data_IF_536089984558
#
_entry.id   IF_536089984558
#
_cell.length_a   1.000
_cell.length_b   1.000
_cell.length_c   1.000
_cell.angle_alpha   90.00
_cell.angle_beta   90.00
_cell.angle_gamma   90.00
#
_symmetry.space_group_name_H-M   'P 1'
#
loop_
_entity.id
_entity.type
_entity.pdbx_description
1 polymer ?
#
# COMPACT_ATOMS: atom_id res chain seq x y z
N UNK A 1 -5.01 41.65 11.38
CA UNK A 1 -4.40 42.33 11.59
C UNK A 1 -3.35 42.58 12.64
N UNK A 2 -2.04 43.16 12.01
CA UNK A 2 -0.81 42.89 13.17
C UNK A 2 -1.16 44.24 13.55
N UNK A 3 -1.63 43.99 15.52
CA UNK A 3 -1.94 45.18 16.38
C UNK A 3 -1.04 45.38 16.26
N UNK A 4 0.05 46.41 15.87
CA UNK A 4 1.47 47.38 16.51
C UNK A 4 0.97 47.84 18.22
N UNK A 5 1.95 47.11 18.82
CA UNK A 5 1.91 47.75 20.42
C UNK A 5 2.59 48.76 20.42
N UNK A 6 2.42 49.67 22.02
CA UNK A 6 2.94 51.11 22.41
C UNK A 6 4.39 50.86 22.45
N UNK A 7 5.07 49.64 22.63
CA UNK A 7 6.33 49.89 23.13
C UNK A 7 7.19 49.36 21.66
N UNK A 8 6.94 49.21 20.44
CA UNK A 8 7.45 48.27 19.47
C UNK A 8 7.55 46.72 19.84
N UNK A 9 6.89 46.25 20.85
CA UNK A 9 6.70 44.59 21.07
C UNK A 9 8.10 44.34 22.42
N UNK A 10 8.23 45.25 22.90
CA UNK A 10 9.38 44.86 23.69
C UNK A 10 8.77 44.01 25.27
N UNK A 11 7.82 44.46 25.80
CA UNK A 11 6.82 43.70 26.67
C UNK A 11 6.32 42.21 26.64
N UNK A 12 5.93 42.11 24.82
CA UNK A 12 5.49 40.40 24.20
C UNK A 12 6.77 39.95 24.26
N UNK A 13 7.92 40.40 23.87
CA UNK A 13 9.46 39.90 23.86
C UNK A 13 9.69 39.33 25.11
N UNK A 14 10.45 40.05 25.85
CA UNK A 14 10.38 40.19 27.27
C UNK A 14 9.20 38.83 28.39
N UNK A 15 8.02 39.20 28.31
CA UNK A 15 7.13 37.77 28.25
C UNK A 15 7.41 36.97 27.41
N UNK A 16 7.83 36.70 26.14
CA UNK A 16 7.87 35.60 25.61
C UNK A 16 9.28 34.78 26.09
N UNK A 17 10.36 35.26 26.35
CA UNK A 17 11.73 35.39 26.54
C UNK A 17 11.83 34.84 28.45
N UNK A 18 10.72 35.30 29.20
CA UNK A 18 10.39 34.53 30.60
C UNK A 18 10.21 33.12 30.30
N UNK A 19 8.48 33.05 29.67
CA UNK A 19 8.50 31.85 29.39
C UNK A 19 9.34 30.92 29.00
N UNK A 20 10.02 31.12 27.52
CA UNK A 20 10.68 30.36 26.93
C UNK A 20 11.87 29.80 27.87
N UNK A 21 12.24 30.76 28.69
CA UNK A 21 13.51 30.64 29.93
C UNK A 21 13.05 29.66 30.68
N UNK A 22 11.97 29.85 31.43
CA UNK A 22 11.24 28.77 32.56
C UNK A 22 11.40 27.52 31.71
N UNK A 23 10.64 27.42 30.55
CA UNK A 23 10.43 25.83 30.23
C UNK A 23 11.68 25.53 29.40
N UNK A 24 13.03 26.03 28.86
CA UNK A 24 13.99 25.72 28.81
C UNK A 24 14.66 25.28 30.35
N UNK A 25 14.62 26.08 31.65
CA UNK A 25 15.24 25.57 32.55
C UNK A 25 14.73 24.30 32.90
N UNK A 26 13.44 23.74 32.73
CA UNK A 26 12.46 22.78 32.90
C UNK A 26 13.00 21.49 31.97
N UNK A 27 13.27 22.02 30.69
CA UNK A 27 14.25 20.72 30.11
C UNK A 27 15.18 20.00 30.22
N UNK A 28 16.46 21.53 31.15
CA UNK A 28 17.44 20.99 31.01
C UNK A 28 17.34 20.17 31.99
N UNK A 29 16.86 20.37 33.39
CA UNK A 29 16.80 19.84 34.36
C UNK A 29 16.15 18.20 34.16
N UNK A 30 15.18 18.39 33.43
CA UNK A 30 15.17 16.69 32.84
C UNK A 30 15.75 16.30 32.30
N UNK A 31 16.78 16.66 31.24
CA UNK A 31 17.82 16.01 30.46
C UNK A 31 18.85 15.61 31.72
N UNK A 32 19.22 16.36 32.34
CA UNK A 32 20.37 16.57 33.07
C UNK A 32 20.20 15.07 34.46
N UNK A 33 18.89 15.27 34.91
CA UNK A 33 17.91 14.34 35.75
C UNK A 33 18.23 12.80 35.20
N UNK A 34 17.68 12.76 33.87
CA UNK A 34 17.79 11.57 32.52
C UNK A 34 18.41 10.72 32.62
N UNK A 35 19.31 11.65 32.56
CA UNK A 35 20.92 11.03 32.11
C UNK A 35 21.95 10.17 33.01
N UNK A 36 21.40 10.74 34.65
CA UNK A 36 22.25 9.78 35.49
C UNK A 36 21.57 8.25 35.54
N UNK A 37 20.86 7.92 34.69
CA UNK A 37 20.58 6.42 34.41
C UNK A 37 20.60 6.02 32.89
N UNK A 38 20.74 4.75 32.69
CA UNK A 38 21.20 4.69 30.98
C UNK A 38 19.71 4.37 30.69
N UNK A 39 19.49 4.93 29.34
CA UNK A 39 18.31 4.67 28.23
C UNK A 39 17.72 2.92 28.60
N UNK A 40 18.76 1.91 28.16
CA UNK A 40 18.67 0.45 28.71
C UNK A 40 17.84 0.46 30.49
N UNK A 41 18.52 0.83 31.01
CA UNK A 41 18.14 0.72 32.43
C UNK A 41 16.70 0.95 32.48
N UNK A 42 15.70 1.72 31.69
CA UNK A 42 14.41 1.87 31.84
C UNK A 42 13.45 1.46 31.15
N UNK A 43 14.16 0.06 30.24
CA UNK A 43 13.26 -1.03 29.59
C UNK A 43 12.52 -1.93 30.53
N UNK A 44 12.41 -1.96 31.59
CA UNK A 44 11.84 -2.86 32.84
C UNK A 44 10.21 -2.24 33.14
N UNK A 45 10.67 -0.52 33.32
CA UNK A 45 9.38 0.11 33.41
C UNK A 45 8.52 0.40 32.47
N UNK A 46 9.14 -0.46 31.43
CA UNK A 46 7.65 -0.52 30.20
C UNK A 46 7.41 -1.71 30.45
N UNK A 47 6.67 -2.56 31.17
CA UNK A 47 6.04 -3.64 31.90
C UNK A 47 4.91 -2.89 32.75
N UNK A 48 5.21 -1.87 33.37
CA UNK A 48 4.03 -1.09 33.93
C UNK A 48 3.55 -0.46 33.61
N UNK A 49 3.37 0.04 32.51
CA UNK A 49 2.85 1.23 30.97
C UNK A 49 2.11 0.35 30.01
N UNK A 50 0.56 0.24 30.22
CA UNK A 50 -0.25 -0.58 29.55
C UNK A 50 -0.45 0.31 28.01
N UNK A 51 0.04 -0.66 26.90
CA UNK A 51 -0.23 -0.59 25.75
C UNK A 51 -1.90 -0.18 25.36
N UNK A 52 -2.50 -0.88 25.71
CA UNK A 52 -3.75 -1.57 25.60
C UNK A 52 -4.60 -2.55 26.54
N UNK A 53 -5.54 -2.46 27.09
CA UNK A 53 -5.88 -3.34 28.05
C UNK A 53 -6.30 -4.70 27.82
N UNK A 54 -6.56 -5.48 26.38
CA UNK A 54 -6.49 -6.36 25.77
C UNK A 54 -5.17 -6.84 24.67
N UNK A 55 -4.04 -6.25 24.78
CA UNK A 55 -3.31 -6.61 24.45
C UNK A 55 -1.92 -6.20 24.93
N UNK A 56 -2.11 -6.00 25.76
CA UNK A 56 -1.06 -5.82 27.07
C UNK A 56 -0.07 -4.41 27.11
N UNK A 57 1.08 -4.44 27.53
CA UNK A 57 1.91 -3.46 27.90
C UNK A 57 2.90 -3.03 26.69
N UNK A 58 3.49 -2.01 27.40
CA UNK A 58 4.82 -1.64 25.95
C UNK A 58 5.67 -2.34 25.88
N UNK A 59 6.13 -3.00 27.14
CA UNK A 59 6.98 -3.98 27.08
C UNK A 59 6.82 -5.51 26.26
N UNK A 60 5.31 -5.67 26.00
CA UNK A 60 5.64 -7.20 25.18
C UNK A 60 5.21 -6.35 23.50
N UNK A 61 4.66 -5.04 23.86
CA UNK A 61 4.92 -4.27 22.02
C UNK A 61 6.30 -4.62 21.89
N UNK A 62 6.94 -3.65 22.45
CA UNK A 62 8.64 -4.00 22.18
C UNK A 62 9.01 -5.30 21.73
N UNK A 63 8.74 -6.12 22.88
CA UNK A 63 9.32 -7.65 21.97
C UNK A 63 8.25 -7.95 21.06
N UNK A 64 7.13 -7.99 20.55
CA UNK A 64 6.76 -8.57 19.92
C UNK A 64 7.42 -8.08 18.38
N UNK A 65 7.13 -7.06 18.51
CA UNK A 65 7.94 -5.65 17.37
C UNK A 65 9.40 -6.13 16.91
N UNK A 66 10.25 -6.42 18.01
CA UNK A 66 11.52 -6.79 17.52
C UNK A 66 11.43 -8.07 17.17
N UNK A 67 10.84 -8.93 17.41
CA UNK A 67 10.81 -10.65 16.43
C UNK A 67 9.81 -10.01 15.20
N UNK A 68 9.35 -9.23 15.14
CA UNK A 68 8.60 -9.32 13.66
C UNK A 68 9.51 -8.16 12.88
N UNK A 69 10.63 -7.55 13.55
CA UNK A 69 11.75 -6.75 12.79
C UNK A 69 12.44 -7.56 12.61
N UNK A 70 12.94 -8.89 12.87
CA UNK A 70 13.81 -9.82 12.38
C UNK A 70 13.28 -10.43 10.80
N UNK A 71 11.92 -10.79 11.11
CA UNK A 71 11.13 -11.13 10.07
C UNK A 71 11.24 -10.04 8.56
N UNK A 72 10.78 -8.85 9.04
CA UNK A 72 10.79 -8.40 7.74
C UNK A 72 11.97 -7.71 7.46
N UNK A 73 13.15 -7.47 8.08
CA UNK A 73 14.46 -7.52 7.65
C UNK A 73 15.26 -8.41 6.50
N UNK A 74 14.47 -9.13 6.70
CA UNK A 74 14.59 -10.43 5.26
C UNK A 74 14.50 -9.81 3.80
N UNK A 75 13.33 -8.13 3.87
CA UNK A 75 13.12 -8.03 2.81
C UNK A 75 13.28 -6.15 2.88
N UNK A 76 14.03 -6.26 3.92
CA UNK A 76 14.65 -4.71 3.76
C UNK A 76 16.62 -4.93 3.32
N UNK A 77 16.99 -4.32 2.06
CA UNK A 77 18.41 -4.81 2.24
C UNK A 77 19.31 -3.74 3.15
N UNK A 78 20.45 -4.56 3.43
CA UNK A 78 21.26 -4.27 4.47
C UNK A 78 21.17 -3.56 6.07
N UNK A 79 19.87 -4.60 6.25
CA UNK A 79 19.45 -4.30 7.73
C UNK A 79 21.22 -5.34 8.54
N UNK A 80 21.72 -4.65 9.70
CA UNK A 80 22.21 -5.30 10.67
C UNK A 80 21.40 -6.17 11.43
N UNK A 81 21.73 -7.42 11.16
CA UNK A 81 20.68 -8.27 12.24
C UNK A 81 20.57 -8.02 13.62
N UNK A 82 22.22 -7.95 14.09
CA UNK A 82 22.15 -7.87 15.08
C UNK A 82 22.43 -6.78 16.22
N UNK A 83 21.74 -5.50 15.53
CA UNK A 83 21.17 -4.41 15.63
C UNK A 83 19.78 -4.71 16.15
N UNK A 84 19.03 -5.54 15.82
CA UNK A 84 17.53 -4.99 15.42
C UNK A 84 16.91 -5.38 16.72
N UNK A 85 17.14 -6.28 17.26
CA UNK A 85 17.11 -6.47 18.66
C UNK A 85 17.27 -5.26 20.05
N UNK A 86 17.94 -5.30 19.52
CA UNK A 86 19.15 -3.38 20.69
C UNK A 86 17.78 -2.30 20.25
N UNK A 87 17.61 -2.14 18.87
CA UNK A 87 16.98 -1.02 18.75
C UNK A 87 15.71 -0.98 18.93
N UNK A 88 15.24 -2.38 18.57
CA UNK A 88 13.52 -2.44 18.97
C UNK A 88 13.51 -2.79 20.72
N UNK A 89 14.24 -3.02 21.62
CA UNK A 89 14.04 -2.92 23.04
C UNK A 89 13.99 -1.29 23.33
N UNK A 90 15.30 -0.79 22.91
CA UNK A 90 15.17 0.37 23.74
C UNK A 90 14.09 1.57 22.44
N UNK A 91 13.72 1.47 21.82
CA UNK A 91 12.50 2.34 20.53
C UNK A 91 11.65 3.00 21.65
N UNK A 92 10.97 2.29 22.12
CA UNK A 92 10.42 3.02 23.24
C UNK A 92 10.59 2.53 25.09
N UNK A 93 11.77 2.86 25.34
CA UNK A 93 12.11 2.72 26.31
C UNK A 93 12.42 4.46 27.05
N UNK A 94 12.73 5.51 26.39
CA UNK A 94 12.03 6.97 26.16
C UNK A 94 10.68 7.30 27.05
N UNK A 95 10.13 6.31 26.52
CA UNK A 95 8.61 6.44 27.21
C UNK A 95 8.52 6.28 29.23
N UNK A 96 9.66 6.06 29.67
CA UNK A 96 9.68 5.88 31.23
C UNK A 96 10.30 7.41 31.24
N UNK A 97 10.71 7.92 30.62
CA UNK A 97 12.02 9.36 31.21
C UNK A 97 10.69 10.61 31.68
N UNK A 98 11.37 11.25 32.56
CA UNK A 98 10.91 12.57 32.97
C UNK A 98 10.87 13.27 31.68
N UNK A 99 11.99 13.50 30.80
CA UNK A 99 11.51 14.62 29.84
C UNK A 99 10.59 14.18 28.71
N UNK A 100 9.71 12.51 28.40
CA UNK A 100 8.81 12.48 27.75
C UNK A 100 7.33 12.51 29.03
N UNK A 101 7.82 12.57 30.18
CA UNK A 101 6.63 12.59 31.18
C UNK A 101 6.24 14.36 31.03
N UNK A 102 7.21 14.94 30.78
CA UNK A 102 6.93 16.98 30.41
C UNK A 102 6.38 17.00 29.47
N UNK A 103 7.19 16.64 28.57
CA UNK A 103 7.40 17.14 27.16
C UNK A 103 7.10 15.64 25.95
N UNK A 104 5.74 15.16 26.22
CA UNK A 104 5.46 14.25 25.39
C UNK A 104 4.98 14.00 24.18
N UNK A 105 5.87 15.78 23.38
CA UNK A 105 5.81 16.05 21.86
C UNK A 105 7.39 15.57 21.48
N UNK A 106 8.49 15.13 22.23
CA UNK A 106 9.80 14.76 22.77
C UNK A 106 10.36 13.36 22.21
N UNK A 107 8.85 12.51 22.45
CA UNK A 107 8.96 11.01 22.61
C UNK A 107 9.73 10.57 20.99
N UNK A 108 10.97 9.38 20.84
CA UNK A 108 11.55 8.84 19.81
C UNK A 108 12.41 10.11 20.02
N UNK A 109 12.58 11.41 19.41
CA UNK A 109 13.28 12.44 19.40
C UNK A 109 14.34 12.41 20.95
N UNK A 110 13.76 12.51 22.22
CA UNK A 110 14.63 12.32 23.07
C UNK A 110 15.53 10.89 23.53
N UNK A 111 14.51 9.90 23.32
CA UNK A 111 15.39 8.51 22.95
C UNK A 111 16.44 8.51 22.40
N UNK A 112 16.71 9.15 21.02
CA UNK A 112 17.81 9.40 20.09
C UNK A 112 18.98 10.00 20.78
N UNK A 113 19.16 11.01 21.83
CA UNK A 113 19.85 11.94 22.08
C UNK A 113 20.68 11.30 23.37
N UNK A 114 19.55 10.15 24.47
CA UNK A 114 19.88 9.66 25.10
C UNK A 114 20.94 7.82 25.08
N UNK A 115 20.14 7.39 23.95
CA UNK A 115 21.15 6.76 23.48
C UNK A 115 22.39 6.88 22.85
N UNK A 116 22.33 8.38 22.33
CA UNK A 116 23.91 8.42 22.15
C UNK A 116 24.82 9.13 22.76
N UNK A 117 24.04 9.65 23.96
CA UNK A 117 25.08 10.03 25.26
C UNK A 117 25.75 8.42 25.78
N UNK A 118 24.44 7.48 26.00
CA UNK A 118 25.23 6.31 26.73
C UNK A 118 25.93 5.03 25.71
N UNK A 119 26.36 5.70 24.55
CA UNK A 119 27.10 4.99 23.97
C UNK A 119 26.38 3.80 23.06
N UNK A 120 25.30 3.94 22.33
CA UNK A 120 25.08 3.36 21.79
C UNK A 120 25.48 3.83 19.72
N UNK A 121 25.16 3.08 19.15
CA UNK A 121 25.34 3.33 17.66
C UNK A 121 24.51 4.61 17.27
N UNK A 122 25.17 5.19 16.67
CA UNK A 122 24.24 5.98 15.34
C UNK A 122 22.38 5.54 14.81
N UNK A 123 22.75 4.55 14.26
CA UNK A 123 21.60 3.60 13.66
C UNK A 123 20.80 3.26 14.22
N UNK A 124 20.98 2.54 16.01
CA UNK A 124 19.99 2.35 16.69
C UNK A 124 19.37 3.75 17.29
N UNK A 125 20.26 4.80 17.38
CA UNK A 125 19.89 6.10 18.09
C UNK A 125 18.88 6.67 16.83
N UNK A 126 19.10 6.34 15.62
CA UNK A 126 18.35 7.14 14.82
C UNK A 126 17.10 6.40 14.30
N UNK A 127 17.08 4.75 14.83
CA UNK A 127 16.20 3.68 14.84
C UNK A 127 14.96 4.22 15.70
N UNK A 128 15.82 4.16 17.14
CA UNK A 128 14.92 4.49 18.59
C UNK A 128 13.80 5.94 17.92
N UNK A 129 14.71 7.17 17.37
CA UNK A 129 13.91 8.24 16.91
C UNK A 129 12.93 8.38 15.70
N UNK A 130 12.94 7.34 14.66
CA UNK A 130 12.54 7.61 13.37
C UNK A 130 11.32 6.59 13.64
N UNK A 131 11.20 5.44 14.32
CA UNK A 131 10.20 4.12 14.67
C UNK A 131 8.92 4.42 14.56
N UNK A 132 8.74 5.81 14.39
CA UNK A 132 7.22 6.57 14.69
C UNK A 132 6.84 7.14 13.47
N UNK A 133 8.08 7.25 12.60
CA UNK A 133 8.02 8.19 11.01
C UNK A 133 7.24 7.18 10.18
N UNK A 134 7.43 7.20 8.75
CA UNK A 134 6.51 8.29 8.78
C UNK A 134 5.04 8.08 9.52
N UNK A 135 4.68 9.53 10.01
CA UNK A 135 3.29 9.97 11.04
C UNK A 135 2.20 10.19 10.29
N UNK A 136 2.41 11.14 9.01
CA UNK A 136 1.42 11.75 7.88
C UNK A 136 1.87 11.47 6.64
N UNK A 137 1.11 12.85 6.07
CA UNK A 137 1.67 12.81 4.81
C UNK A 137 2.98 13.78 4.23
N UNK A 138 3.05 14.66 5.16
CA UNK A 138 4.01 15.70 5.27
C UNK A 138 4.65 15.19 5.88
N UNK A 139 5.28 14.37 6.72
CA UNK A 139 6.34 13.60 7.34
C UNK A 139 7.19 13.21 6.61
N UNK A 140 9.01 12.97 6.95
CA UNK A 140 9.94 12.84 6.23
C UNK A 140 9.86 11.22 6.70
N UNK A 141 9.56 10.28 5.13
CA UNK A 141 9.64 8.57 5.22
C UNK A 141 11.25 8.47 5.32
N UNK A 142 11.71 7.50 6.54
CA UNK A 142 13.19 7.25 6.84
C UNK A 142 13.59 6.25 5.96
N UNK A 143 15.26 6.34 5.29
CA UNK A 143 15.74 5.50 4.43
C UNK A 143 16.64 4.31 5.13
N UNK A 144 17.19 4.74 6.07
CA UNK A 144 18.08 3.84 7.31
C UNK A 144 17.26 2.61 7.19
N UNK A 145 18.10 1.80 6.29
CA UNK A 145 17.57 -0.21 6.74
C UNK A 145 17.18 -0.17 8.14
N UNK A 146 17.51 -0.13 9.13
CA UNK A 146 17.02 -0.55 10.97
C UNK A 146 16.33 0.24 11.03
N UNK A 147 15.91 1.63 10.70
CA UNK A 147 14.65 2.24 11.15
C UNK A 147 13.83 2.12 10.42
N UNK A 148 13.94 1.39 8.91
CA UNK A 148 12.68 1.16 8.38
C UNK A 148 11.98 0.00 9.03
N UNK A 149 12.76 -1.16 9.34
CA UNK A 149 12.40 -2.60 10.16
C UNK A 149 11.83 -1.91 11.32
N UNK A 150 12.48 -1.50 11.93
CA UNK A 150 11.35 -1.20 13.33
C UNK A 150 10.02 -0.55 13.39
N UNK A 151 10.37 0.64 12.27
CA UNK A 151 9.07 1.40 11.80
C UNK A 151 7.98 0.74 11.12
N UNK A 152 8.47 -0.39 10.52
CA UNK A 152 7.56 -1.17 9.60
C UNK A 152 6.60 -2.69 10.85
N UNK A 153 7.68 -2.70 11.84
CA UNK A 153 7.10 -3.71 12.40
C UNK A 153 6.31 -3.15 13.84
N UNK A 154 6.83 -1.94 14.52
CA UNK A 154 6.13 -1.27 15.31
C UNK A 154 4.39 -0.81 14.40
N UNK A 155 4.16 -0.32 13.41
CA UNK A 155 3.25 -0.35 12.45
C UNK A 155 2.23 -1.32 12.18
N UNK A 156 3.01 -2.66 11.78
CA UNK A 156 2.49 -3.47 11.33
C UNK A 156 1.57 -4.52 12.85
N UNK A 157 2.72 -4.75 14.09
CA UNK A 157 2.54 -4.61 15.41
C UNK A 157 1.02 -3.77 15.68
N UNK A 158 0.45 -2.87 15.64
CA UNK A 158 -0.37 -1.96 16.16
C UNK A 158 -1.57 -2.42 15.23
N UNK A 159 -1.20 -2.30 14.13
CA UNK A 159 -2.38 -2.39 12.72
C UNK A 159 -3.47 -3.84 12.89
N UNK A 160 -2.39 -5.00 13.14
CA UNK A 160 -2.77 -6.51 13.95
C UNK A 160 -3.09 -6.25 14.87
N UNK A 161 -2.74 -6.06 15.97
CA UNK A 161 -3.06 -5.88 17.52
C UNK A 161 -4.71 -5.25 17.73
N UNK A 162 -4.88 -4.18 17.09
CA UNK A 162 -6.12 -3.47 17.55
C UNK A 162 -7.27 -3.81 16.50
N UNK A 163 -6.69 -4.73 15.13
CA UNK A 163 -7.92 -5.80 14.68
C UNK A 163 -7.94 -7.06 15.54
N UNK A 164 -6.92 -7.35 16.24
CA UNK A 164 -7.35 -8.76 16.71
C UNK A 164 -8.04 -8.43 17.79
N UNK A 165 -8.64 -7.25 18.22
CA UNK A 165 -9.59 -6.99 19.40
C UNK A 165 -10.71 -6.01 18.78
N UNK A 166 -11.24 -6.38 17.70
CA UNK A 166 -11.98 -5.41 17.11
C UNK A 166 -12.13 -4.07 17.38
N UNK A 167 -11.04 -3.46 17.36
CA UNK A 167 -10.84 -1.90 17.59
C UNK A 167 -10.79 -1.36 16.09
N UNK A 168 -11.17 -1.76 15.29
CA UNK A 168 -10.99 -1.27 13.91
C UNK A 168 -11.78 0.50 13.83
N UNK A 169 -10.99 1.03 12.38
CA UNK A 169 -11.65 2.31 12.13
C UNK A 169 -13.26 2.51 11.75
N UNK A 170 -13.83 3.29 12.49
CA UNK A 170 -14.97 3.17 11.64
C UNK A 170 -15.32 4.60 11.49
N UNK A 171 -16.13 4.84 10.49
CA UNK A 171 -16.02 6.32 9.26
C UNK A 171 -15.38 7.10 9.67
N UNK A 172 -15.73 8.41 10.34
CA UNK A 172 -14.70 9.43 10.86
C UNK A 172 -13.54 9.03 11.56
N UNK A 173 -13.93 8.04 12.70
CA UNK A 173 -13.27 8.01 14.34
C UNK A 173 -12.35 7.05 13.45
N UNK A 174 -10.96 7.26 14.15
CA UNK A 174 -9.88 6.52 14.39
C UNK A 174 -9.06 6.74 15.02
N UNK A 175 -9.70 6.47 16.67
CA UNK A 175 -9.06 6.88 17.90
C UNK A 175 -7.22 6.31 17.82
N UNK A 176 -6.70 5.09 17.28
CA UNK A 176 -5.70 4.61 17.49
C UNK A 176 -5.01 4.90 16.36
N UNK A 177 -5.43 5.87 15.38
CA UNK A 177 -4.61 6.34 14.17
C UNK A 177 -4.17 5.27 13.20
N UNK A 178 -4.89 3.88 13.26
CA UNK A 178 -4.46 2.74 12.10
C UNK A 178 -4.71 3.27 10.53
N UNK A 179 -5.78 4.47 10.37
CA UNK A 179 -5.41 4.81 9.24
C UNK A 179 -4.22 5.70 8.55
N UNK A 180 -3.37 6.20 9.85
CA UNK A 180 -2.18 7.02 9.71
C UNK A 180 -0.96 5.70 9.76
N UNK A 181 -1.24 4.72 10.61
CA UNK A 181 0.27 3.80 10.66
C UNK A 181 -0.39 2.75 9.45
N UNK A 182 -1.18 2.70 8.74
CA UNK A 182 -1.37 2.30 7.63
C UNK A 182 -0.91 2.78 6.16
N UNK A 183 -0.90 3.93 6.01
CA UNK A 183 -0.30 5.22 5.59
C UNK A 183 1.13 4.85 5.60
N UNK A 184 1.93 4.96 6.88
CA UNK A 184 3.35 5.06 7.13
C UNK A 184 3.67 3.18 6.68
N UNK A 185 2.97 2.57 6.73
CA UNK A 185 3.61 0.96 6.23
C UNK A 185 3.63 1.01 4.60
N UNK A 186 2.69 1.84 4.08
CA UNK A 186 2.62 2.33 2.35
C UNK A 186 3.59 2.99 2.12
N UNK A 187 4.26 4.22 2.86
CA UNK A 187 4.57 5.05 2.41
C UNK A 187 6.22 4.68 2.24
N UNK A 188 6.40 3.79 3.27
CA UNK A 188 7.98 2.52 3.70
C UNK A 188 8.69 1.84 2.59
N UNK A 189 7.23 1.01 2.49
CA UNK A 189 7.20 0.02 1.69
C UNK A 189 7.34 0.95 0.14
N UNK A 190 6.43 1.62 -0.43
CA UNK A 190 6.84 2.60 -2.14
C UNK A 190 7.95 3.27 -1.86
N UNK A 191 8.40 3.91 -0.99
CA UNK A 191 9.62 5.06 -1.11
C UNK A 191 10.64 4.15 -0.92
N UNK A 192 11.06 3.51 -0.61
CA UNK A 192 12.23 2.64 -0.10
C UNK A 192 12.10 1.24 -1.44
N UNK A 193 10.98 1.02 -1.74
CA UNK A 193 10.99 0.03 -2.80
C UNK A 193 11.07 -1.49 -2.72
N UNK A 194 10.46 -1.69 -1.85
CA UNK A 194 10.59 -2.73 -0.75
C UNK A 194 9.52 -3.93 -1.26
N UNK A 195 10.33 -5.04 -1.51
CA UNK A 195 8.91 -5.98 -2.04
C UNK A 195 8.95 -6.90 -1.01
N UNK A 196 7.84 -6.35 -0.06
CA UNK A 196 7.27 -7.24 0.88
C UNK A 196 5.91 -8.26 0.57
N UNK A 197 6.03 -9.41 1.41
CA UNK A 197 4.47 -10.30 0.64
C UNK A 197 3.62 -9.55 1.97
N UNK A 198 2.56 -8.95 1.98
CA UNK A 198 1.91 -8.32 2.91
C UNK A 198 0.98 -9.80 3.72
N UNK A 199 0.86 -10.41 3.43
CA UNK A 199 -0.34 -11.48 3.82
C UNK A 199 0.74 -12.41 5.00
N UNK A 200 2.06 -12.38 4.46
CA UNK A 200 2.62 -13.38 5.25
C UNK A 200 3.25 -12.27 6.51
N UNK A 201 3.67 -11.25 6.29
CA UNK A 201 3.89 -10.28 7.62
C UNK A 201 2.79 -10.25 8.28
N UNK A 202 1.59 -9.96 8.05
CA UNK A 202 0.33 -10.11 8.68
C UNK A 202 -0.14 -11.08 9.82
N UNK A 203 -0.07 -12.16 8.94
CA UNK A 203 0.59 -13.39 9.54
C UNK A 203 1.52 -13.90 10.46
N UNK A 204 2.76 -13.51 10.53
CA UNK A 204 3.80 -13.74 11.32
C UNK A 204 3.24 -12.78 12.68
N UNK A 205 2.81 -11.68 11.99
CA UNK A 205 2.62 -10.24 13.12
C UNK A 205 1.12 -10.94 13.88
N UNK A 206 0.06 -11.60 13.69
CA UNK A 206 -0.65 -11.98 14.33
C UNK A 206 -0.46 -13.00 15.25
N UNK A 207 0.36 -14.46 15.17
CA UNK A 207 1.13 -15.11 15.79
C UNK A 207 1.69 -14.93 16.90
N UNK A 208 1.86 -13.76 17.06
CA UNK A 208 2.33 -13.09 18.43
C UNK A 208 1.22 -12.65 19.50
N UNK A 209 -0.30 -12.38 18.74
CA UNK A 209 -1.27 -12.35 19.29
C UNK A 209 -2.00 -13.30 20.16
N UNK A 210 -1.91 -14.38 20.24
CA UNK A 210 -2.66 -15.83 20.19
C UNK A 210 -4.50 -15.76 19.89
N UNK A 211 -4.50 -15.74 18.73
CA UNK A 211 -5.16 -15.17 17.99
C UNK A 211 -5.80 -16.20 16.70
N UNK A 212 -7.05 -16.81 16.76
CA UNK A 212 -7.58 -18.08 15.99
C UNK A 212 -7.99 -17.92 14.25
N UNK A 213 -8.77 -16.55 14.34
CA UNK A 213 -8.91 -15.88 13.32
C UNK A 213 -8.02 -15.37 11.97
N UNK A 214 -8.40 -15.77 10.82
CA UNK A 214 -6.75 -15.52 9.81
C UNK A 214 -7.33 -13.94 9.24
N UNK A 215 -6.71 -12.95 9.94
CA UNK A 215 -6.75 -11.85 9.31
C UNK A 215 -5.95 -11.00 8.33
N UNK A 216 -5.26 -11.80 7.66
CA UNK A 216 -4.26 -10.85 6.70
C UNK A 216 -4.77 -11.03 5.58
N UNK A 217 -6.29 -11.40 5.07
CA UNK A 217 -7.15 -10.62 3.79
C UNK A 217 -7.65 -9.72 3.85
N UNK A 218 -8.04 -9.39 5.46
CA UNK A 218 -8.79 -7.87 6.05
C UNK A 218 -7.75 -6.93 6.15
N UNK A 219 -6.57 -7.48 6.60
CA UNK A 219 -5.67 -6.34 6.57
C UNK A 219 -5.59 -5.68 5.23
N UNK A 220 -4.94 -6.85 4.53
CA UNK A 220 -4.10 -5.97 3.31
C UNK A 220 -5.33 -5.61 2.57
N UNK A 221 -6.90 -5.75 2.52
CA UNK A 221 -7.82 -5.28 1.94
C UNK A 221 -7.72 -3.67 2.29
N UNK A 222 -7.69 -3.48 3.67
CA UNK A 222 -7.54 -2.30 4.34
C UNK A 222 -6.59 -1.56 3.87
N UNK A 223 -5.45 -1.86 3.77
CA UNK A 223 -4.43 -1.30 3.74
C UNK A 223 -4.44 -0.69 1.73
N UNK A 224 -4.75 -1.66 1.25
CA UNK A 224 -5.14 -1.24 -0.30
C UNK A 224 -6.31 0.02 -0.44
N UNK A 225 -7.15 -0.27 0.22
CA UNK A 225 -7.99 1.11 0.16
C UNK A 225 -7.29 2.22 0.78
N UNK A 226 -6.19 2.28 1.82
CA UNK A 226 -5.42 3.40 2.34
C UNK A 226 -4.46 3.89 0.82
N UNK A 227 -4.00 2.97 0.43
CA UNK A 227 -3.36 2.77 -0.84
C UNK A 227 -3.86 3.99 -2.25
N UNK A 228 -5.77 3.35 -2.21
CA UNK A 228 -6.18 4.16 -2.57
C UNK A 228 -6.27 5.81 -2.83
N UNK A 229 -6.50 5.83 -1.41
CA UNK A 229 -6.65 7.15 -0.49
C UNK A 229 -5.33 7.94 -1.41
N UNK A 230 -4.16 6.94 -0.86
CA UNK A 230 -2.89 7.87 -1.18
C UNK A 230 -2.31 8.01 -2.50
N UNK A 231 -2.72 7.67 -3.57
CA UNK A 231 -2.73 7.89 -5.11
C UNK A 231 -3.76 8.99 -5.05
N UNK A 232 -4.84 8.87 -4.85
CA UNK A 232 -5.92 9.74 -4.88
C UNK A 232 -5.49 11.00 -4.86
N UNK A 233 -4.54 11.38 -3.43
CA UNK A 233 -3.96 12.53 -2.63
C UNK A 233 -2.88 13.12 -3.38
N UNK A 234 -2.21 11.90 -4.49
CA UNK A 234 -1.32 12.15 -5.55
C UNK A 234 -1.87 13.05 -6.68
N UNK A 235 -3.02 13.29 -6.80
CA UNK A 235 -3.80 13.56 -8.16
C UNK A 235 -3.89 12.67 -9.32
N UNK A 236 -3.39 11.10 -8.75
CA UNK A 236 -3.46 10.10 -9.56
C UNK A 236 -4.99 9.57 -10.33
N UNK A 237 -5.50 9.08 -11.21
CA UNK A 237 -6.93 8.89 -12.10
C UNK A 237 -7.69 7.96 -11.50
N UNK A 238 -8.93 8.04 -10.78
CA UNK A 238 -9.43 7.51 -9.46
C UNK A 238 -9.79 5.70 -10.82
N UNK A 239 -10.33 5.99 -11.84
CA UNK A 239 -10.98 5.22 -13.05
C UNK A 239 -9.63 3.90 -12.84
N UNK A 240 -8.26 4.45 -13.50
CA UNK A 240 -7.32 3.28 -13.14
C UNK A 240 -7.01 3.04 -12.13
N UNK A 241 -6.85 3.58 -11.03
CA UNK A 241 -6.43 3.27 -9.39
C UNK A 241 -8.05 2.11 -8.96
N UNK A 242 -8.74 2.58 -9.80
CA UNK A 242 -10.18 0.72 -9.30
C UNK A 242 -9.65 -0.08 -10.11
N UNK A 243 -9.38 0.34 -11.18
CA UNK A 243 -9.35 -1.11 -12.41
C UNK A 243 -8.21 -1.92 -12.25
N UNK A 244 -7.13 -0.77 -11.44
CA UNK A 244 -5.72 -1.96 -10.78
C UNK A 244 -6.10 -2.68 -9.97
N UNK A 245 -6.37 -2.01 -8.77
CA UNK A 245 -7.04 -2.96 -7.53
C UNK A 245 -8.20 -3.42 -7.29
N UNK A 246 -8.98 -3.42 -8.72
CA UNK A 246 -10.31 -4.36 -8.13
C UNK A 246 -9.48 -6.01 -8.77
N UNK A 247 -8.44 -6.70 -9.29
CA UNK A 247 -8.08 -7.60 -9.74
C UNK A 247 -7.64 -8.64 -8.18
N UNK A 248 -7.51 -8.09 -7.36
CA UNK A 248 -7.41 -9.39 -6.18
C UNK A 248 -6.09 -10.08 -6.00
N UNK A 249 -5.54 -9.63 -6.80
CA UNK A 249 -4.53 -10.68 -7.36
C UNK A 249 -3.25 -10.57 -6.64
N UNK A 250 -2.79 -9.26 -5.70
CA UNK A 250 -1.68 -8.71 -6.04
C UNK A 250 -1.51 -8.99 -4.09
N UNK A 251 -0.19 -9.03 -3.83
CA UNK A 251 0.25 -9.02 -2.50
C UNK A 251 1.22 -7.75 -2.19
N UNK A 252 1.92 -7.44 -3.13
CA UNK A 252 2.86 -6.48 -3.45
C UNK A 252 2.62 -5.33 -3.99
N UNK A 253 3.24 -4.25 -3.21
CA UNK A 253 2.29 -2.90 -3.48
C UNK A 253 3.36 -2.70 -4.71
N UNK A 254 5.10 -2.81 -4.84
CA UNK A 254 5.56 -2.10 -5.93
C UNK A 254 5.27 -2.74 -7.03
N UNK A 255 4.74 -4.04 -7.68
CA UNK A 255 4.35 -4.55 -8.60
C UNK A 255 3.03 -3.98 -8.65
N UNK A 256 2.40 -3.58 -7.94
CA UNK A 256 1.16 -3.07 -8.34
C UNK A 256 1.32 -2.14 -8.70
N UNK A 257 2.13 -0.97 -7.55
CA UNK A 257 2.65 0.24 -8.70
C UNK A 257 3.09 0.27 -10.01
N UNK A 258 3.88 -0.39 -10.15
CA UNK A 258 4.32 -0.48 -11.84
C UNK A 258 3.49 -1.24 -12.80
N UNK A 259 2.42 -1.99 -12.12
CA UNK A 259 0.79 -2.26 -12.87
C UNK A 259 0.25 -1.04 -13.36
N UNK A 260 0.12 -0.33 -12.32
CA UNK A 260 -0.61 1.08 -12.60
C UNK A 260 -0.11 2.42 -13.33
N UNK A 261 1.34 2.63 -13.48
CA UNK A 261 1.51 3.21 -13.48
C UNK A 261 1.79 2.78 -15.61
N UNK A 262 2.20 1.58 -16.03
CA UNK A 262 2.29 1.45 -16.67
C UNK A 262 0.78 1.01 -17.36
N UNK A 263 -0.45 1.07 -17.03
CA UNK A 263 -1.87 1.23 -17.19
C UNK A 263 -2.11 3.07 -17.31
N UNK A 264 -1.98 3.50 -16.33
CA UNK A 264 -1.68 5.20 -17.08
C UNK A 264 -1.06 5.62 -18.14
N UNK A 265 0.06 5.40 -18.12
CA UNK A 265 1.08 5.92 -19.33
C UNK A 265 0.13 5.16 -20.62
N UNK A 266 -0.15 3.76 -20.76
CA UNK A 266 -0.76 3.15 -21.79
C UNK A 266 -2.14 3.94 -22.17
N UNK A 267 -3.01 4.62 -21.20
CA UNK A 267 -4.17 5.39 -21.32
C UNK A 267 -3.55 7.07 -21.92
N UNK A 268 -2.44 7.64 -21.47
CA UNK A 268 -2.37 8.81 -22.53
C UNK A 268 -2.22 8.78 -23.77
N UNK A 269 -1.86 7.52 -24.53
CA UNK A 269 -1.42 7.37 -25.99
C UNK A 269 -3.31 7.10 -26.51
N UNK A 270 -3.12 7.15 -27.72
CA UNK A 270 -4.37 6.73 -28.43
C UNK A 270 -4.55 5.36 -28.61
N UNK A 271 -3.41 4.79 -28.67
CA UNK A 271 -3.67 2.77 -28.73
C UNK A 271 -4.50 2.34 -27.57
N UNK A 272 -4.10 2.92 -26.36
CA UNK A 272 -4.75 2.74 -24.86
C UNK A 272 -6.38 2.90 -24.99
N UNK A 273 -6.88 3.92 -25.67
CA UNK A 273 -8.18 4.43 -26.01
C UNK A 273 -8.71 3.28 -26.94
N UNK A 274 -7.98 2.99 -28.14
CA UNK A 274 -8.81 2.08 -28.96
C UNK A 274 -8.86 0.78 -28.35
N UNK A 275 -7.77 0.50 -27.61
CA UNK A 275 -8.57 -1.03 -26.68
C UNK A 275 -9.04 -1.08 -25.61
N UNK A 276 -9.39 -0.04 -25.34
CA UNK A 276 -10.39 0.41 -24.49
C UNK A 276 -11.92 0.42 -25.21
N UNK A 277 -11.91 0.95 -26.07
CA UNK A 277 -13.48 0.96 -26.97
C UNK A 277 -13.19 -0.44 -27.42
N UNK A 278 -12.69 -0.97 -28.45
CA UNK A 278 -12.29 -2.27 -28.24
C UNK A 278 -13.25 -3.32 -27.21
N UNK A 279 -12.78 -3.24 -26.28
CA UNK A 279 -13.19 -4.07 -24.76
C UNK A 279 -14.52 -3.61 -24.28
N UNK A 280 -14.79 -2.65 -24.38
CA UNK A 280 -16.63 -2.23 -23.85
C UNK A 280 -17.09 -2.69 -25.11
N UNK A 281 -17.35 -2.85 -26.25
CA UNK A 281 -17.74 -3.05 -27.32
C UNK A 281 -17.74 -4.88 -27.01
N UNK A 282 -16.85 -5.31 -26.89
CA UNK A 282 -17.07 -6.66 -26.35
C UNK A 282 -17.78 -7.12 -25.55
N UNK A 283 -17.61 -6.35 -24.57
CA UNK A 283 -17.68 -6.91 -23.04
C UNK A 283 -19.27 -6.51 -23.46
N UNK A 284 -19.72 -5.10 -23.53
CA UNK A 284 -21.30 -5.00 -24.06
C UNK A 284 -22.04 -5.92 -24.61
N UNK A 285 -21.44 -6.32 -25.82
CA UNK A 285 -21.99 -7.55 -26.87
C UNK A 285 -22.59 -8.86 -26.01
N UNK A 286 -21.24 -9.34 -25.26
CA UNK A 286 -21.61 -10.56 -24.07
C UNK A 286 -22.43 -10.72 -23.11
N UNK A 287 -22.22 -9.39 -22.66
CA UNK A 287 -23.03 -8.81 -21.25
C UNK A 287 -24.46 -9.20 -21.33
N UNK A 288 -25.17 -8.58 -23.10
CA UNK A 288 -26.58 -8.19 -23.42
C UNK A 288 -27.02 -10.24 -23.98
N UNK A 289 -26.13 -10.64 -24.92
CA UNK A 289 -25.86 -12.17 -24.92
C UNK A 289 -26.41 -12.98 -23.71
N UNK A 290 -25.59 -13.06 -22.35
CA UNK A 290 -25.87 -13.74 -21.19
C UNK A 290 -26.89 -13.61 -20.30
N UNK A 291 -27.54 -11.99 -20.45
CA UNK A 291 -28.36 -11.66 -19.39
C UNK A 291 -29.73 -12.00 -20.51
N UNK A 292 -30.01 -12.68 -22.04
CA UNK A 292 -30.99 -12.59 -22.79
C UNK A 292 -31.25 -14.08 -22.40
N UNK A 293 -29.77 -15.26 -22.46
CA UNK A 293 -29.69 -16.30 -22.36
C UNK A 293 -29.81 -16.98 -20.78
N UNK A 294 -29.63 -16.04 -20.28
CA UNK A 294 -29.66 -16.06 -18.88
C UNK A 294 -28.17 -17.54 -17.79
N UNK A 295 -27.30 -17.44 -19.46
CA UNK A 295 -25.95 -18.53 -18.99
C UNK A 295 -24.94 -17.48 -19.20
N UNK A 296 -23.66 -18.45 -19.29
CA UNK A 296 -22.30 -17.84 -19.56
C UNK A 296 -21.64 -18.26 -20.34
N UNK A 297 -21.16 -17.37 -20.97
CA UNK A 297 -20.16 -18.02 -22.77
C UNK A 297 -18.62 -18.12 -22.19
N UNK A 298 -18.40 -19.02 -21.61
CA UNK A 298 -17.24 -19.19 -20.53
C UNK A 298 -16.28 -20.66 -21.43
N UNK A 299 -16.54 -21.59 -22.55
CA UNK A 299 -16.36 -22.50 -23.56
C UNK A 299 -16.32 -22.11 -24.73
N UNK A 300 -15.22 -22.66 -25.25
CA UNK A 300 -14.63 -22.42 -26.93
C UNK A 300 -14.70 -23.59 -27.17
N UNK A 301 -15.41 -24.31 -28.11
CA UNK A 301 -15.26 -25.55 -28.98
C UNK A 301 -14.87 -25.63 -30.40
N UNK A 302 -13.61 -26.12 -31.02
CA UNK A 302 -13.28 -25.72 -31.82
C UNK A 302 -13.99 -26.73 -33.31
N UNK A 303 -14.82 -27.28 -33.12
CA UNK A 303 -15.54 -28.47 -33.72
C UNK A 303 -16.88 -27.51 -34.63
N UNK A 304 -17.14 -26.10 -35.03
CA UNK A 304 -17.95 -26.01 -35.69
C UNK A 304 -17.45 -24.34 -36.05
N UNK A 305 -15.91 -24.57 -35.92
CA UNK A 305 -15.05 -22.82 -36.82
C UNK A 305 -15.33 -22.69 -38.10
N UNK A 306 -15.49 -21.62 -38.27
CA UNK A 306 -15.72 -20.96 -39.49
C UNK A 306 -13.99 -20.70 -39.77
N UNK A 307 -13.77 -20.19 -40.60
CA UNK A 307 -12.41 -19.74 -41.19
C UNK A 307 -11.63 -18.46 -40.38
N UNK A 308 -12.55 -17.29 -40.36
CA UNK A 308 -12.60 -16.37 -39.37
C UNK A 308 -12.12 -16.96 -37.94
N UNK A 309 -13.21 -17.62 -37.24
CA UNK A 309 -12.96 -18.16 -36.05
C UNK A 309 -11.69 -18.66 -35.61
N UNK A 310 -11.01 -19.44 -36.35
CA UNK A 310 -9.75 -20.27 -36.58
C UNK A 310 -8.69 -19.33 -36.32
N UNK A 311 -8.93 -18.08 -37.61
CA UNK A 311 -7.77 -17.47 -37.61
C UNK A 311 -7.69 -16.27 -35.83
N UNK A 312 -8.88 -15.97 -35.49
CA UNK A 312 -8.72 -15.44 -34.13
C UNK A 312 -8.54 -16.05 -33.28
N UNK A 313 -9.19 -17.50 -32.69
CA UNK A 313 -8.07 -18.15 -31.93
C UNK A 313 -6.98 -18.95 -32.20
N UNK A 314 -6.46 -18.77 -33.10
CA UNK A 314 -4.76 -18.77 -33.15
C UNK A 314 -4.15 -17.77 -32.92
N UNK A 315 -4.61 -16.24 -33.44
CA UNK A 315 -4.39 -14.69 -32.43
C UNK A 315 -4.05 -15.00 -31.30
N UNK A 316 -5.43 -15.55 -30.84
CA UNK A 316 -5.45 -15.14 -29.23
C UNK A 316 -4.74 -16.17 -28.05
N UNK A 317 -4.67 -17.66 -29.15
CA UNK A 317 -3.65 -18.48 -28.16
C UNK A 317 -2.09 -18.06 -28.41
N UNK A 318 -1.80 -17.75 -29.36
CA UNK A 318 -0.10 -17.31 -29.67
C UNK A 318 -0.17 -15.68 -28.69
N UNK A 319 -0.59 -15.57 -28.63
CA UNK A 319 -0.43 -13.79 -27.94
C UNK A 319 -1.22 -14.11 -26.47
N UNK A 320 -1.60 -14.91 -25.83
CA UNK A 320 -2.21 -15.33 -24.23
C UNK A 320 -0.29 -15.76 -23.34
N UNK A 321 0.61 -16.43 -24.18
CA UNK A 321 1.57 -16.78 -23.96
C UNK A 321 2.79 -15.64 -23.44
N UNK A 322 2.59 -14.66 -24.56
CA UNK A 322 3.48 -13.64 -24.83
C UNK A 322 3.21 -12.51 -23.05
N UNK A 323 1.75 -12.50 -23.14
CA UNK A 323 0.87 -11.50 -22.19
C UNK A 323 1.72 -12.53 -20.82
N UNK A 324 1.33 -13.53 -21.05
CA UNK A 324 1.75 -14.29 -19.34
C UNK A 324 3.44 -14.32 -18.70
N UNK A 325 4.03 -14.29 -20.17
CA UNK A 325 5.48 -13.98 -20.01
C UNK A 325 5.93 -12.27 -19.73
N UNK A 326 5.10 -11.45 -19.98
CA UNK A 326 5.23 -10.42 -19.93
C UNK A 326 4.76 -9.70 -18.59
N UNK A 327 3.71 -10.72 -18.04
CA UNK A 327 3.23 -9.96 -16.42
C UNK A 327 4.18 -11.06 -15.48
N UNK A 328 4.59 -12.20 -15.95
CA UNK A 328 5.32 -12.85 -14.93
C UNK A 328 6.97 -11.84 -14.66
N UNK A 329 7.54 -11.20 -15.89
CA UNK A 329 8.30 -10.70 -15.71
C UNK A 329 8.00 -8.95 -15.36
N UNK A 330 7.09 -8.83 -15.23
CA UNK A 330 6.88 -7.25 -14.29
C UNK A 330 7.00 -6.20 -15.91
N UNK A 331 6.44 -6.61 -16.73
CA UNK A 331 6.89 -5.86 -17.88
C UNK A 331 5.12 -5.66 -18.35
N UNK A 332 4.88 -4.71 -17.77
CA UNK A 332 3.21 -4.79 -17.56
C UNK A 332 3.04 -3.68 -19.01
N UNK A 333 3.77 -2.99 -19.12
CA UNK A 333 3.96 -1.80 -20.57
C UNK A 333 3.83 -2.82 -22.05
N UNK A 334 5.02 -4.01 -21.89
CA UNK A 334 4.71 -4.82 -23.49
C UNK A 334 3.80 -5.68 -23.06
N UNK A 335 3.00 -5.95 -21.86
CA UNK A 335 1.82 -6.47 -21.90
C UNK A 335 0.76 -5.96 -22.65
N UNK A 336 0.14 -4.56 -22.86
CA UNK A 336 -0.93 -3.70 -22.75
C UNK A 336 -0.22 -3.65 -24.65
N UNK A 337 0.61 -3.23 -24.92
CA UNK A 337 0.95 -3.10 -26.69
C UNK A 337 0.63 -4.44 -26.59
N UNK A 338 0.98 -5.65 -26.68
CA UNK A 338 0.62 -7.21 -26.98
C UNK A 338 -0.58 -7.21 -27.49
N UNK A 339 -1.81 -6.48 -26.06
CA UNK A 339 -2.92 -6.66 -26.41
C UNK A 339 -3.87 -5.35 -27.28
N UNK A 340 -3.09 -4.80 -27.09
CA UNK A 340 -3.40 -3.53 -28.43
C UNK A 340 -2.89 -4.34 -29.95
N UNK A 341 -2.53 -4.85 -30.07
CA UNK A 341 -2.14 -5.51 -31.19
C UNK A 341 -3.03 -6.45 -31.56
N UNK A 342 -4.45 -6.78 -31.06
CA UNK A 342 -4.96 -7.98 -30.99
C UNK A 342 -5.91 -6.97 -32.01
N UNK A 343 -6.52 -5.52 -31.47
CA UNK A 343 -6.89 -4.83 -32.37
C UNK A 343 -7.20 -4.72 -33.87
N UNK A 344 -6.61 -4.77 -34.29
CA UNK A 344 -6.89 -5.15 -36.03
C UNK A 344 -7.73 -6.60 -36.71
N UNK A 345 -6.92 -7.54 -35.62
CA UNK A 345 -7.74 -8.95 -35.39
C UNK A 345 -8.72 -9.08 -35.22
N UNK A 346 -9.06 -8.66 -34.21
CA UNK A 346 -11.04 -8.08 -33.60
C UNK A 346 -11.51 -7.58 -34.45
N UNK A 347 -11.27 -6.58 -35.43
CA UNK A 347 -11.87 -5.40 -35.91
C UNK A 347 -12.25 -6.46 -37.34
N UNK A 348 -10.99 -7.29 -38.29
CA UNK A 348 -11.33 -7.97 -38.77
C UNK A 348 -12.36 -9.26 -39.16
N UNK A 349 -12.12 -9.78 -37.87
CA UNK A 349 -13.18 -10.50 -37.14
C UNK A 349 -14.70 -10.20 -37.20
N UNK A 350 -15.04 -8.93 -36.50
CA UNK A 350 -16.25 -8.27 -36.50
C UNK A 350 -16.34 -7.86 -37.98
N UNK A 351 -15.30 -7.48 -38.93
CA UNK A 351 -16.24 -7.24 -40.76
C UNK A 351 -16.93 -8.15 -41.12
N UNK A 352 -16.39 -9.47 -40.73
CA UNK A 352 -16.52 -10.59 -41.49
C UNK A 352 -17.38 -11.32 -40.66
N UNK A 353 -17.75 -11.17 -39.53
CA UNK A 353 -18.31 -12.78 -38.52
C UNK A 353 -19.64 -11.63 -37.88
N UNK A 354 -20.69 -12.48 -38.30
CA UNK A 354 -22.04 -11.89 -37.31
C UNK A 354 -21.70 -12.70 -36.36
N UNK A 355 -21.54 -11.88 -34.93
CA UNK A 355 -21.95 -13.05 -33.99
C UNK A 355 -23.41 -13.15 -33.68
N UNK A 356 -24.07 -12.47 -33.72
CA UNK A 356 -25.47 -13.46 -33.35
C UNK A 356 -26.09 -13.72 -34.81
N UNK A 357 -25.58 -15.24 -34.99
CA UNK A 357 -26.11 -16.34 -35.64
C UNK A 357 -27.47 -17.15 -35.46
N UNK A 358 -27.64 -17.98 -36.39
CA UNK A 358 -28.68 -19.07 -36.80
C UNK A 358 -28.34 -20.32 -35.61
N UNK A 359 -27.07 -20.40 -35.97
CA UNK A 359 -26.39 -21.56 -35.24
C UNK A 359 -25.94 -21.16 -33.93
N UNK A 360 -26.68 -22.03 -33.40
CA UNK A 360 -26.49 -21.85 -31.75
C UNK A 360 -25.43 -22.44 -31.06
N UNK A 361 -24.65 -23.09 -31.81
CA UNK A 361 -22.78 -23.39 -31.61
C UNK A 361 -21.88 -22.53 -31.97
N UNK A 362 -22.11 -22.38 -33.26
CA UNK A 362 -21.21 -21.39 -33.93
C UNK A 362 -21.57 -20.39 -32.72
N UNK A 363 -22.51 -19.44 -32.53
CA UNK A 363 -22.92 -18.13 -31.87
C UNK A 363 -22.56 -18.42 -30.59
N UNK A 364 -22.66 -19.84 -29.58
CA UNK A 364 -21.74 -19.67 -28.73
C UNK A 364 -20.61 -19.76 -28.39
N UNK A 365 -19.79 -20.48 -29.49
CA UNK A 365 -18.34 -20.91 -29.64
C UNK A 365 -17.50 -19.18 -30.00
N UNK A 366 -18.17 -17.90 -31.08
CA UNK A 366 -17.91 -16.61 -30.96
C UNK A 366 -17.92 -15.64 -29.56
N UNK A 367 -18.92 -16.41 -28.62
CA UNK A 367 -19.43 -15.28 -27.04
C UNK A 367 -17.96 -15.81 -26.91
N UNK A 368 -17.62 -17.09 -26.40
CA UNK A 368 -16.40 -17.64 -26.22
C UNK A 368 -15.26 -17.35 -26.43
N UNK A 369 -15.02 -16.94 -27.67
CA UNK A 369 -13.63 -16.38 -27.99
C UNK A 369 -14.27 -14.32 -27.58
N UNK A 370 -15.12 -13.91 -27.76
CA UNK A 370 -15.22 -12.57 -27.31
C UNK A 370 -14.95 -12.26 -25.33
N UNK A 371 -15.47 -13.77 -24.69
CA UNK A 371 -15.01 -13.76 -23.45
C UNK A 371 -13.72 -14.02 -23.23
N UNK A 372 -12.99 -14.55 -23.95
CA UNK A 372 -11.32 -15.12 -23.80
C UNK A 372 -10.59 -13.95 -24.22
N UNK A 373 -11.10 -13.15 -24.91
CA UNK A 373 -10.51 -11.43 -24.97
C UNK A 373 -10.89 -10.33 -23.86
N UNK A 374 -11.62 -10.59 -23.34
CA UNK A 374 -12.53 -10.11 -21.95
C UNK A 374 -11.39 -10.17 -20.88
N UNK A 375 -11.28 -12.16 -20.86
CA UNK A 375 -10.22 -12.84 -19.76
C UNK A 375 -9.17 -12.31 -19.86
N UNK A 376 -8.80 -12.05 -21.16
CA UNK A 376 -7.07 -11.61 -21.35
C UNK A 376 -6.71 -10.08 -20.97
N UNK A 377 -7.67 -9.09 -21.17
CA UNK A 377 -7.76 -7.57 -20.65
C UNK A 377 -7.24 -7.87 -19.18
N UNK A 378 -8.53 -8.28 -18.87
CA UNK A 378 -8.30 -8.61 -16.80
C UNK A 378 -7.03 -9.41 -16.55
N UNK A 379 -6.36 -10.30 -17.13
CA UNK A 379 -4.91 -9.84 -16.42
C UNK A 379 -4.31 -8.99 -16.03
N UNK A 380 -4.65 -7.81 -16.78
CA UNK A 380 -3.67 -6.82 -16.64
C UNK A 380 -4.52 -5.89 -16.10
N UNK A 381 -5.62 -5.14 -15.95
CA UNK A 381 -6.56 -4.49 -15.15
C UNK A 381 -8.04 -4.94 -15.46
N UNK A 382 -8.83 -4.47 -14.64
CA UNK A 382 -10.19 -4.27 -14.74
C UNK A 382 -10.56 -3.19 -15.45
N UNK A 383 -10.63 -3.14 -16.91
CA UNK A 383 -10.86 -2.13 -18.04
C UNK A 383 -12.54 -1.63 -17.82
N UNK A 384 -13.68 -2.19 -17.59
CA UNK A 384 -14.77 -2.08 -16.77
C UNK A 384 -14.74 -0.86 -16.13
N UNK A 385 -13.89 -1.08 -15.25
CA UNK A 385 -13.77 0.69 -13.76
C UNK A 385 -13.39 1.66 -14.61
N UNK A 386 -12.82 2.13 -16.43
CA UNK A 386 -12.03 2.85 -16.83
C UNK A 386 -13.14 3.73 -17.61
N UNK A 387 -13.24 5.12 -17.05
CA UNK A 387 -13.90 5.88 -17.60
C UNK A 387 -13.93 6.60 -18.64
N UNK A 388 -14.59 7.82 -19.34
CA UNK A 388 -14.42 8.76 -20.18
C UNK A 388 -14.11 7.50 -21.83
N UNK A 389 -13.89 8.69 -22.76
CA UNK A 389 -13.52 8.11 -24.20
C UNK A 389 -12.25 8.89 -24.44
N UNK A 390 -11.64 8.68 -25.55
CA UNK A 390 -10.62 9.89 -26.07
C UNK A 390 -10.85 11.25 -26.92
N UNK A 391 -11.16 12.10 -26.66
CA UNK A 391 -11.63 13.45 -27.31
C UNK A 391 -11.27 13.67 -28.55
N UNK A 392 -9.99 13.27 -28.64
CA UNK A 392 -9.15 13.10 -29.80
C UNK A 392 -9.42 12.45 -31.19
N UNK A 393 -9.83 11.42 -30.84
CA UNK A 393 -10.52 10.18 -32.04
C UNK A 393 -11.51 10.58 -32.06
N UNK A 394 -11.92 10.85 -33.74
CA UNK A 394 -12.85 10.83 -34.59
C UNK A 394 -13.58 9.51 -34.06
N UNK A 395 -15.07 9.57 -33.15
CA UNK A 395 -16.20 8.68 -33.18
C UNK A 395 -16.35 7.91 -35.12
N UNK A 396 -15.49 6.49 -34.66
CA UNK A 396 -16.05 5.81 -36.48
C UNK A 396 -17.39 5.84 -36.25
N UNK A 397 -17.95 6.39 -37.20
CA UNK A 397 -19.43 6.17 -37.73
C UNK A 397 -20.04 5.29 -37.73
#
# INVERSE_FOLDING_TARGET
MNMETKDSGKGVISGNERVLRARLSDAAFFWDQDRKCTLRSRIPALKDRIFHAKIGTIAEKVERMGTLALDIAKYVPKVDNDLILVAANLAKADLSTGMVGEFPELQGIIGRYYALHDGESPDVADAVAQHYSPAGPEDGCQTKPLSIAIGLADKFDSLVGFWSINEKPTGSKDPYALRRASLGIIRLIIENKLRIPLLKIFKLSQDKFSFDVDLSRELRSFLFERMKVYLRDKGERHDVIEAVFSLDTEDDLIRLMSRFRALSQFLDHGEGWRLLDGYRRIANIVRIEERKDGCKFSKVSTNDFEEEDIILWKRLNNTQGTIEAALKDEKFGEALEVLAQLGPSIDNFFDKVKINTENASIRANRLGLLQKIIRLNDRVADFSKIEGGDKTIPKCP
#
